data_IF_933016606460
#
_entry.id   IF_933016606460
#
_cell.length_a   1.000
_cell.length_b   1.000
_cell.length_c   1.000
_cell.angle_alpha   90.00
_cell.angle_beta   90.00
_cell.angle_gamma   90.00
#
_symmetry.space_group_name_H-M   'P 1'
#
loop_
_entity.id
_entity.type
_entity.pdbx_description
1 polymer ?
#
# COMPACT_ATOMS: atom_id res chain seq x y z
N UNK A 1 -7.06 17.54 14.44
CA UNK A 1 -5.77 17.34 13.81
C UNK A 1 -5.58 15.71 12.98
N UNK A 2 -5.23 16.04 11.76
CA UNK A 2 -5.13 14.40 10.92
C UNK A 2 -4.05 14.14 11.23
N UNK A 3 -3.33 13.20 10.54
CA UNK A 3 -2.37 12.85 10.48
C UNK A 3 -2.20 11.57 9.44
N UNK A 4 -1.17 11.60 8.24
CA UNK A 4 -1.31 10.18 7.31
C UNK A 4 -0.34 8.95 7.17
N UNK A 5 0.49 8.62 8.81
CA UNK A 5 0.86 7.92 8.29
C UNK A 5 -0.21 6.94 8.81
N UNK A 6 0.69 5.66 8.06
CA UNK A 6 -0.17 4.14 8.28
C UNK A 6 0.54 3.21 9.51
N UNK A 7 1.59 3.58 10.02
CA UNK A 7 1.97 2.71 10.89
C UNK A 7 1.71 3.31 12.54
N UNK A 8 1.61 4.99 12.89
CA UNK A 8 1.21 5.97 13.77
C UNK A 8 -0.32 4.95 14.22
N UNK A 9 -0.41 5.24 15.59
CA UNK A 9 -1.64 5.79 16.35
C UNK A 9 -2.22 6.79 16.80
N UNK A 10 -3.04 7.39 16.88
CA UNK A 10 -3.31 8.69 17.57
C UNK A 10 -2.64 8.86 18.69
N UNK A 11 -1.93 8.06 19.55
CA UNK A 11 -1.39 8.48 20.35
C UNK A 11 0.05 9.60 20.59
N UNK A 12 0.25 9.48 18.93
CA UNK A 12 1.20 10.56 18.50
C UNK A 12 1.05 12.42 18.37
N UNK A 13 -1.01 12.05 18.44
CA UNK A 13 -1.41 13.28 18.56
C UNK A 13 -2.08 13.93 19.79
N UNK A 14 -1.45 13.37 20.98
CA UNK A 14 -1.81 13.27 22.33
C UNK A 14 -1.88 15.07 22.77
N UNK A 15 -0.95 15.31 22.44
CA UNK A 15 -0.89 16.95 22.59
C UNK A 15 -1.90 17.64 22.29
N UNK A 16 -2.26 17.65 20.56
CA UNK A 16 -3.87 18.32 20.22
C UNK A 16 -5.32 17.34 20.83
N UNK A 17 -5.21 16.30 21.62
CA UNK A 17 -6.02 16.07 21.60
C UNK A 17 -6.34 16.39 23.37
N UNK A 18 -5.38 16.83 24.09
CA UNK A 18 -5.12 17.77 24.98
C UNK A 18 -5.51 18.80 25.48
N UNK A 19 -5.33 19.53 24.03
CA UNK A 19 -5.68 20.96 23.50
C UNK A 19 -7.35 20.54 23.36
N UNK A 20 -8.06 19.84 23.35
CA UNK A 20 -9.38 19.53 22.90
C UNK A 20 -9.82 19.41 21.59
N UNK A 21 -8.97 19.26 20.88
CA UNK A 21 -8.82 18.95 19.45
C UNK A 21 -9.38 17.50 19.28
N UNK A 22 -10.10 16.79 18.38
CA UNK A 22 -10.19 15.80 17.70
C UNK A 22 -9.03 15.16 17.11
N UNK A 23 -8.83 14.00 17.06
CA UNK A 23 -7.71 13.41 16.19
C UNK A 23 -7.72 12.14 15.47
N UNK A 24 -7.32 12.36 14.38
CA UNK A 24 -7.44 11.13 13.38
C UNK A 24 -6.21 10.63 12.78
N UNK A 25 -6.40 9.67 11.98
CA UNK A 25 -5.34 9.41 10.74
C UNK A 25 -6.05 8.83 9.31
N UNK A 26 -5.36 9.48 8.34
CA UNK A 26 -5.86 9.17 7.32
C UNK A 26 -5.04 9.04 6.32
N UNK A 27 -4.67 7.59 6.35
CA UNK A 27 -3.27 6.99 5.36
C UNK A 27 -3.67 6.57 4.50
N UNK A 28 -3.33 6.92 2.86
CA UNK A 28 -3.70 6.39 1.59
C UNK A 28 -2.67 5.65 1.20
N UNK A 29 -3.35 4.44 1.22
CA UNK A 29 -2.77 2.70 0.79
C UNK A 29 -2.05 2.79 -0.46
N UNK A 30 -1.30 3.39 -0.68
CA UNK A 30 -0.82 4.32 -2.04
C UNK A 30 0.36 4.32 -2.01
N UNK A 31 1.57 3.64 -2.90
CA UNK A 31 2.79 4.19 -3.33
C UNK A 31 2.81 5.59 -4.02
N UNK A 32 3.27 6.48 -3.53
CA UNK A 32 4.00 7.61 -4.51
C UNK A 32 5.06 7.59 -5.00
N UNK A 33 5.81 7.42 -5.90
CA UNK A 33 6.95 7.76 -6.43
C UNK A 33 7.14 9.26 -7.05
N UNK A 34 6.10 9.88 -7.75
CA UNK A 34 5.99 11.21 -7.93
C UNK A 34 4.51 12.16 -7.40
N UNK A 35 4.48 13.43 -7.84
CA UNK A 35 3.40 13.86 -7.22
C UNK A 35 2.39 13.65 -8.71
N UNK A 36 2.89 13.96 -9.95
CA UNK A 36 2.09 13.94 -10.99
C UNK A 36 1.30 12.33 -11.18
N UNK A 37 2.10 10.79 -10.45
CA UNK A 37 1.66 9.55 -10.11
C UNK A 37 0.72 9.69 -9.10
N UNK A 38 0.95 10.50 -8.09
CA UNK A 38 0.47 10.55 -6.67
C UNK A 38 -1.40 11.39 -7.02
N UNK A 39 -1.11 11.73 -8.09
CA UNK A 39 -2.65 12.54 -8.27
C UNK A 39 -3.14 11.59 -9.47
N UNK A 40 -2.46 10.70 -10.15
CA UNK A 40 -3.26 10.00 -10.89
C UNK A 40 -3.51 8.83 -10.46
N UNK A 41 -3.00 8.31 -9.18
CA UNK A 41 -3.20 6.70 -8.91
C UNK A 41 -4.20 6.91 -7.25
N UNK A 42 -4.47 8.13 -6.41
CA UNK A 42 -4.43 8.40 -5.26
C UNK A 42 -6.23 8.28 -5.94
N UNK A 43 -7.56 8.65 -7.14
CA UNK A 43 -8.19 7.93 -7.37
C UNK A 43 -8.27 6.62 -7.40
N UNK A 44 -9.61 6.11 -7.01
CA UNK A 44 -9.45 4.82 -6.58
C UNK A 44 -8.50 3.59 -5.88
N UNK A 45 -7.62 4.45 -4.74
CA UNK A 45 -7.04 3.77 -3.72
C UNK A 45 -8.20 3.77 -3.10
N UNK A 46 -7.83 3.03 -1.68
CA UNK A 46 -8.36 2.79 -0.17
C UNK A 46 -7.44 3.50 0.64
N UNK A 47 -8.45 4.41 1.60
CA UNK A 47 -7.51 4.96 2.60
C UNK A 47 -7.88 4.48 4.03
N UNK A 48 -6.97 4.23 4.54
CA UNK A 48 -7.06 3.81 6.06
C UNK A 48 -7.11 4.94 7.22
N UNK A 49 -8.44 4.60 7.98
CA UNK A 49 -9.00 5.59 9.16
C UNK A 49 -8.94 5.33 10.10
N UNK A 50 -8.53 5.71 10.85
CA UNK A 50 -8.20 5.97 12.76
C UNK A 50 -9.06 7.10 12.91
N UNK A 51 -9.97 7.55 13.99
CA UNK A 51 -10.70 8.63 14.30
C UNK A 51 -10.99 8.28 15.88
N UNK A 52 -10.55 9.03 16.44
CA UNK A 52 -10.95 9.76 17.91
C UNK A 52 -13.05 9.77 18.50
N UNK A 53 -13.36 10.29 17.63
CA UNK A 53 -14.78 10.35 17.47
C UNK A 53 -15.61 9.75 16.09
N UNK A 54 -16.80 9.37 16.57
CA UNK A 54 -17.68 8.92 15.33
C UNK A 54 -17.94 10.43 14.46
N UNK A 55 -18.11 11.47 15.16
CA UNK A 55 -18.36 12.71 14.11
C UNK A 55 -17.34 12.66 13.04
N UNK A 56 -15.61 12.78 13.55
CA UNK A 56 -14.74 12.70 13.07
C UNK A 56 -14.34 11.57 11.92
N UNK A 57 -14.48 10.46 12.41
CA UNK A 57 -14.63 9.10 11.31
C UNK A 57 -15.46 9.68 10.30
N UNK A 58 -16.76 9.79 10.76
CA UNK A 58 -17.77 10.46 9.37
C UNK A 58 -17.44 11.52 8.64
N UNK A 59 -16.76 12.34 8.90
CA UNK A 59 -16.18 13.05 8.03
C UNK A 59 -14.93 12.62 7.42
N UNK A 60 -13.91 11.62 7.87
CA UNK A 60 -12.98 11.57 7.50
C UNK A 60 -13.45 10.54 5.85
N UNK A 61 -14.48 9.54 6.36
CA UNK A 61 -14.88 8.51 5.54
C UNK A 61 -15.72 9.54 4.30
N UNK A 62 -16.38 10.67 4.20
CA UNK A 62 -16.92 11.29 3.15
C UNK A 62 -15.60 12.15 2.42
N UNK A 63 -14.86 12.19 3.07
CA UNK A 63 -13.79 12.74 2.45
C UNK A 63 -12.83 11.88 1.48
N UNK A 64 -12.64 10.78 1.88
CA UNK A 64 -12.14 10.03 0.77
C UNK A 64 -13.19 9.27 -0.17
N UNK A 65 -14.43 9.12 0.31
CA UNK A 65 -15.14 9.66 -1.14
C UNK A 65 -15.11 11.00 -2.07
N UNK A 66 -15.27 11.59 -1.74
CA UNK A 66 -15.24 13.23 -2.22
C UNK A 66 -14.16 12.90 -3.38
N UNK A 67 -12.82 12.24 -2.61
CA UNK A 67 -11.35 12.10 -3.66
C UNK A 67 -11.14 11.35 -4.20
N UNK A 68 -12.28 9.96 -4.39
CA UNK A 68 -12.33 9.06 -5.09
C UNK A 68 -11.98 8.18 -4.98
N UNK A 69 -11.92 7.70 -3.56
CA UNK A 69 -11.26 6.45 -2.52
C UNK A 69 -12.53 5.94 -2.10
N UNK A 70 -11.96 4.33 -1.92
CA UNK A 70 -12.53 3.77 -1.00
C UNK A 70 -11.91 3.80 0.44
N UNK A 71 -12.59 3.05 1.95
CA UNK A 71 -11.94 3.25 3.13
C UNK A 71 -12.22 1.96 3.88
N UNK A 72 -11.47 2.01 4.77
CA UNK A 72 -11.10 1.10 5.83
C UNK A 72 -10.80 1.43 7.15
N UNK A 73 -11.65 1.21 8.00
CA UNK A 73 -11.49 1.35 9.30
C UNK A 73 -10.45 0.41 10.08
N UNK A 74 -9.30 1.24 10.68
CA UNK A 74 -8.32 0.60 10.90
C UNK A 74 -8.20 0.68 12.45
N UNK A 75 -8.22 -0.51 13.43
CA UNK A 75 -8.47 -0.02 14.39
C UNK A 75 -6.26 0.24 15.31
N UNK A 76 -6.48 0.82 16.30
CA UNK A 76 -4.94 1.13 16.85
C UNK A 76 -3.80 0.28 16.93
N UNK A 77 -4.85 -0.87 17.88
CA UNK A 77 -3.68 -1.71 17.82
C UNK A 77 -3.56 -2.82 16.49
N UNK A 78 -3.69 -2.53 14.96
CA UNK A 78 -3.77 -3.11 13.93
C UNK A 78 -3.00 -2.18 13.25
N UNK A 79 -2.88 -0.99 13.58
CA UNK A 79 -1.63 -0.48 12.35
C UNK A 79 -0.38 -0.52 12.23
N UNK A 80 0.19 -1.65 12.75
CA UNK A 80 1.66 -1.65 12.60
C UNK A 80 1.18 -2.91 11.37
N UNK A 81 0.19 -4.04 11.80
CA UNK A 81 0.17 -5.30 11.02
C UNK A 81 -0.58 -4.46 9.49
N UNK A 82 -1.16 -3.56 9.37
CA UNK A 82 -1.77 -3.17 8.43
C UNK A 82 -0.77 -2.24 7.15
N UNK A 83 0.29 -1.92 8.01
CA UNK A 83 1.16 -0.96 7.20
C UNK A 83 1.91 -2.07 6.73
N UNK A 84 2.27 -3.12 7.63
CA UNK A 84 3.56 -3.81 7.58
C UNK A 84 2.97 -4.62 5.93
N UNK A 85 1.46 -4.75 6.21
CA UNK A 85 0.98 -5.25 5.28
C UNK A 85 1.33 -4.81 3.47
N UNK A 86 1.06 -3.57 3.86
CA UNK A 86 0.94 -2.07 2.75
C UNK A 86 2.64 -2.27 2.30
N UNK A 87 3.59 -2.53 3.46
CA UNK A 87 4.92 -2.48 2.68
C UNK A 87 5.61 -3.81 2.02
N UNK A 88 5.17 -4.78 2.45
CA UNK A 88 5.42 -6.25 1.77
C UNK A 88 4.32 -6.44 0.36
N UNK A 89 3.66 -5.49 0.03
CA UNK A 89 2.98 -5.62 -1.14
C UNK A 89 3.65 -4.50 -1.81
N UNK A 90 4.41 -3.58 -1.37
CA UNK A 90 5.03 -2.57 -2.40
C UNK A 90 6.12 -2.36 -2.40
N UNK A 91 7.00 -1.70 -0.93
CA UNK A 91 8.34 -1.71 -0.80
C UNK A 91 9.65 -3.10 -1.05
N UNK A 92 8.85 -4.05 -0.75
CA UNK A 92 9.24 -5.22 -0.75
C UNK A 92 9.46 -6.01 -2.61
N UNK A 93 8.53 -5.93 -3.38
CA UNK A 93 8.25 -5.92 -4.21
C UNK A 93 9.47 -5.47 -5.00
N UNK A 94 9.92 -3.94 -4.76
CA UNK A 94 10.84 -3.18 -5.02
C UNK A 94 11.97 -4.14 -5.35
N UNK A 95 12.28 -4.16 -4.04
CA UNK A 95 13.76 -5.12 -3.43
C UNK A 95 13.77 -5.99 -3.81
N UNK A 96 12.68 -7.05 -4.31
CA UNK A 96 12.46 -8.39 -4.84
C UNK A 96 13.07 -8.23 -6.28
N UNK A 97 12.57 -7.05 -6.66
CA UNK A 97 12.73 -6.80 -8.68
C UNK A 97 14.21 -6.56 -8.36
N UNK A 98 14.75 -5.28 -7.57
CA UNK A 98 16.19 -4.98 -7.75
C UNK A 98 17.20 -6.29 -7.82
N UNK A 99 16.97 -7.57 -6.63
CA UNK A 99 17.75 -8.76 -6.54
C UNK A 99 17.16 -9.23 -7.91
N UNK A 100 16.53 -9.44 -9.03
CA UNK A 100 16.11 -10.00 -10.00
C UNK A 100 16.80 -9.38 -11.08
N UNK A 101 16.87 -7.97 -10.60
CA UNK A 101 18.07 -7.29 -11.85
C UNK A 101 19.30 -7.74 -11.94
N UNK A 102 20.04 -7.60 -10.32
CA UNK A 102 21.72 -8.25 -10.29
C UNK A 102 21.80 -9.17 -10.86
N UNK A 103 20.46 -10.47 -10.34
CA UNK A 103 21.02 -11.68 -11.03
C UNK A 103 21.43 -11.70 -12.36
N UNK A 104 20.12 -10.64 -13.14
CA UNK A 104 20.69 -10.91 -14.53
C UNK A 104 21.88 -10.04 -15.15
N UNK A 105 22.25 -9.24 -14.39
CA UNK A 105 23.50 -8.21 -14.29
C UNK A 105 24.67 -9.63 -13.97
N UNK A 106 25.16 -10.31 -13.35
CA UNK A 106 25.83 -11.08 -13.15
C UNK A 106 26.30 -11.84 -14.58
N UNK A 107 24.86 -12.34 -15.40
CA UNK A 107 25.30 -12.49 -17.03
C UNK A 107 25.52 -11.77 -17.70
N UNK A 108 26.03 -10.50 -17.35
CA UNK A 108 26.46 -9.35 -18.42
C UNK A 108 25.11 -8.75 -19.45
N UNK A 109 23.88 -9.23 -18.77
CA UNK A 109 23.00 -8.12 -19.50
C UNK A 109 22.45 -6.96 -19.28
N UNK A 110 22.51 -5.95 -19.67
CA UNK A 110 22.45 -4.50 -18.99
C UNK A 110 21.59 -4.26 -18.24
N UNK A 111 21.24 -3.33 -17.46
CA UNK A 111 20.15 -3.86 -16.35
C UNK A 111 18.67 -3.19 -17.27
N UNK A 112 18.61 -2.12 -18.36
CA UNK A 112 17.75 -1.70 -19.26
C UNK A 112 16.98 -3.00 -20.14
N UNK A 113 17.92 -3.94 -20.26
CA UNK A 113 17.60 -4.71 -21.21
C UNK A 113 16.82 -5.92 -20.05
N UNK A 114 17.59 -6.12 -18.71
CA UNK A 114 16.51 -6.85 -18.08
C UNK A 114 15.60 -6.48 -17.31
N UNK A 115 15.09 -5.18 -17.54
CA UNK A 115 13.93 -4.74 -16.98
C UNK A 115 12.58 -5.00 -18.46
N UNK A 116 13.57 -4.91 -19.20
CA UNK A 116 12.43 -4.81 -20.45
C UNK A 116 12.10 -6.62 -20.37
N UNK A 117 13.23 -7.34 -20.29
CA UNK A 117 12.94 -9.42 -20.26
C UNK A 117 12.14 -9.58 -18.52
N UNK A 118 12.46 -8.34 -18.23
CA UNK A 118 11.52 -9.31 -16.85
C UNK A 118 9.88 -8.38 -17.04
N UNK A 119 10.00 -7.23 -16.72
CA UNK A 119 8.66 -6.35 -17.25
C UNK A 119 7.47 -7.18 -17.81
N UNK A 120 7.48 -7.91 -18.39
CA UNK A 120 6.24 -8.67 -19.14
C UNK A 120 6.16 -9.94 -18.33
N UNK A 121 6.91 -10.38 -17.35
CA UNK A 121 6.72 -11.51 -16.71
C UNK A 121 6.02 -10.90 -15.38
N UNK A 122 7.00 -9.54 -15.06
CA UNK A 122 6.13 -8.80 -13.45
C UNK A 122 4.91 -8.21 -13.62
N UNK A 123 4.60 -8.21 -15.36
CA UNK A 123 3.19 -7.58 -15.13
C UNK A 123 1.97 -8.79 -15.38
N UNK A 124 2.87 -10.18 -15.83
CA UNK A 124 2.01 -11.20 -15.96
C UNK A 124 1.43 -11.75 -14.35
N UNK A 125 2.74 -11.62 -13.63
CA UNK A 125 2.60 -12.25 -12.17
C UNK A 125 1.30 -11.41 -11.63
N UNK A 126 1.23 -9.90 -11.66
CA UNK A 126 0.40 -9.02 -10.72
C UNK A 126 -0.95 -9.52 -11.28
N UNK A 127 -0.79 -9.93 -12.88
CA UNK A 127 -2.83 -10.08 -13.25
C UNK A 127 -2.89 -11.51 -12.80
N UNK A 128 -1.84 -13.01 -12.68
CA UNK A 128 -2.51 -13.34 -11.83
C UNK A 128 -2.76 -13.41 -10.37
N UNK A 129 -2.10 -12.39 -9.46
CA UNK A 129 -2.51 -12.73 -8.12
C UNK A 129 -3.81 -11.83 -8.20
N UNK A 130 -4.53 -11.10 -9.49
CA UNK A 130 -6.03 -10.27 -9.10
C UNK A 130 -7.43 -11.81 -9.00
N UNK A 131 -7.30 -12.69 -9.19
CA UNK A 131 -8.09 -13.50 -8.67
C UNK A 131 -8.54 -13.82 -7.13
N UNK A 132 -9.31 -13.40 -6.66
CA UNK A 132 -10.09 -14.09 -5.37
C UNK A 132 -10.57 -15.14 -5.99
N UNK A 133 -10.17 -16.36 -5.84
CA UNK A 133 -11.28 -17.87 -5.83
C UNK A 133 -10.89 -18.21 -6.97
N UNK A 134 -9.93 -18.14 -7.98
CA UNK A 134 -8.90 -19.21 -8.51
C UNK A 134 -8.47 -20.55 -7.72
N UNK A 135 -8.79 -21.20 -7.59
CA UNK A 135 -7.87 -22.37 -6.46
C UNK A 135 -6.68 -22.58 -7.22
N UNK A 136 -6.08 -22.25 -8.29
CA UNK A 136 -4.55 -22.35 -9.10
C UNK A 136 -3.85 -20.99 -8.97
N UNK A 137 -4.60 -20.00 -7.98
CA UNK A 137 -3.90 -18.88 -7.31
C UNK A 137 -2.67 -19.31 -6.26
N UNK A 138 -1.29 -19.25 -6.75
CA UNK A 138 -0.37 -20.08 -6.08
C UNK A 138 -0.42 -21.46 -5.89
N UNK A 139 -0.28 -22.41 -7.16
CA UNK A 139 -0.10 -23.77 -7.50
C UNK A 139 1.19 -23.81 -6.53
N UNK A 140 1.34 -24.55 -5.58
CA UNK A 140 2.49 -24.82 -4.33
C UNK A 140 3.29 -26.47 -5.07
N UNK A 141 2.63 -26.64 -6.66
CA UNK A 141 3.02 -28.18 -7.04
C UNK A 141 4.08 -28.46 -8.21
N UNK A 142 4.14 -27.05 -8.54
CA UNK A 142 6.00 -26.99 -9.70
C UNK A 142 6.87 -27.37 -8.62
N UNK A 143 7.03 -28.66 -8.05
CA UNK A 143 8.63 -29.72 -7.93
C UNK A 143 8.59 -30.01 -9.08
N UNK A 144 10.10 -30.30 -9.81
CA UNK A 144 10.36 -30.49 -11.16
C UNK A 144 10.49 -32.21 -10.59
N UNK A 145 9.87 -33.16 -11.68
CA UNK A 145 10.32 -34.29 -11.40
C UNK A 145 11.51 -34.64 -12.67
#
# INVERSE_FOLDING_TARGET
>A
MVHTSGALSLDVLEGARRAGAEVGSFHPCQAFATIEQALQNLSGSTIGIEASSEGLRALLERMAEDIGCSYVRVPPEGKVLYHAAAVFASNYMVTLVDVALRLLERLDIERTAAMGLLSPLLRGTLANIKKPGDPSGIDRTNSPR
#
